data_IF_163374519138
#
_entry.id   IF_163374519138
#
_cell.length_a   1.000
_cell.length_b   1.000
_cell.length_c   1.000
_cell.angle_alpha   90.00
_cell.angle_beta   90.00
_cell.angle_gamma   90.00
#
_symmetry.space_group_name_H-M   'P 1'
#
loop_
_entity.id
_entity.type
_entity.pdbx_description
1 polymer ?
#
# COMPACT_ATOMS: atom_id res chain seq x y z
N UNK A 1 -14.86 24.83 38.29
CA UNK A 1 -15.10 24.42 36.49
C UNK A 1 -13.61 25.10 36.38
N UNK A 2 -12.91 25.92 37.02
CA UNK A 2 -11.64 26.44 36.31
C UNK A 2 -10.65 25.60 36.54
N UNK A 3 -10.93 25.14 37.40
CA UNK A 3 -9.35 23.66 37.81
C UNK A 3 -9.56 22.45 36.51
N UNK A 4 -10.61 22.06 36.25
CA UNK A 4 -10.93 21.00 35.21
C UNK A 4 -10.90 21.77 34.21
N UNK A 5 -10.85 22.71 33.61
CA UNK A 5 -10.46 23.67 33.01
C UNK A 5 -8.84 23.38 32.37
N UNK A 6 -8.56 24.26 33.58
CA UNK A 6 -6.70 23.84 33.32
C UNK A 6 -6.19 22.40 32.97
N UNK A 7 -6.81 21.18 33.52
CA UNK A 7 -7.19 19.84 33.63
C UNK A 7 -6.97 19.52 32.11
N UNK A 8 -7.80 20.11 31.32
CA UNK A 8 -8.40 19.73 29.71
C UNK A 8 -7.35 20.40 28.99
N UNK A 9 -7.05 21.90 29.10
CA UNK A 9 -5.75 22.25 28.75
C UNK A 9 -4.55 21.54 28.72
N UNK A 10 -4.34 21.40 29.99
CA UNK A 10 -2.91 20.56 29.73
C UNK A 10 -2.95 19.35 29.23
N UNK A 11 -3.71 18.60 29.14
CA UNK A 11 -4.20 17.25 28.45
C UNK A 11 -4.34 17.21 27.20
N UNK A 12 -5.11 18.60 26.26
CA UNK A 12 -4.89 19.25 24.91
C UNK A 12 -3.40 19.33 24.60
N UNK A 13 -2.48 19.85 25.39
CA UNK A 13 -1.47 20.80 25.07
C UNK A 13 -0.43 19.10 24.75
N UNK A 14 -0.26 17.79 26.33
CA UNK A 14 0.35 16.87 26.10
C UNK A 14 0.25 16.23 24.72
N UNK A 15 -1.24 16.23 24.31
CA UNK A 15 -1.94 14.91 22.78
C UNK A 15 -1.02 15.90 21.81
N UNK A 16 -1.15 17.50 21.79
CA UNK A 16 -0.32 18.42 20.86
C UNK A 16 1.09 18.51 20.78
N UNK A 17 1.54 18.32 22.03
CA UNK A 17 3.13 18.03 21.95
C UNK A 17 3.87 16.56 21.38
N UNK A 18 3.07 16.00 21.93
CA UNK A 18 3.00 14.35 21.29
C UNK A 18 2.86 13.69 19.99
N UNK A 19 2.11 14.77 19.54
CA UNK A 19 2.15 14.96 18.01
C UNK A 19 3.10 15.88 16.98
N UNK A 20 3.55 16.80 17.47
CA UNK A 20 4.38 17.77 17.08
C UNK A 20 5.54 17.45 17.45
N UNK A 21 6.24 17.22 18.63
CA UNK A 21 7.89 17.32 19.13
C UNK A 21 8.26 16.20 18.47
N UNK A 22 8.14 14.86 18.33
CA UNK A 22 8.12 13.61 17.33
C UNK A 22 8.40 14.10 15.95
N UNK A 23 7.37 14.89 15.44
CA UNK A 23 7.61 15.06 13.87
C UNK A 23 8.85 16.39 13.56
N UNK A 24 8.82 17.08 14.53
CA UNK A 24 10.09 18.15 14.67
C UNK A 24 11.25 17.76 14.67
N UNK A 25 11.45 16.87 15.61
CA UNK A 25 12.61 15.63 16.05
C UNK A 25 12.57 14.85 14.50
N UNK A 26 11.98 13.86 14.10
CA UNK A 26 12.44 13.54 12.79
C UNK A 26 12.73 14.36 11.60
N UNK A 27 11.92 15.69 11.49
CA UNK A 27 12.03 16.39 10.44
C UNK A 27 13.97 16.73 10.21
N UNK A 28 13.92 17.29 11.83
CA UNK A 28 15.66 17.40 11.83
C UNK A 28 16.62 16.61 11.52
N UNK A 29 16.63 15.01 12.16
CA UNK A 29 17.03 14.31 12.24
C UNK A 29 16.85 12.66 11.23
N UNK A 30 15.57 12.91 10.77
CA UNK A 30 15.60 11.60 10.03
C UNK A 30 16.25 11.55 8.51
N UNK A 31 17.42 10.42 8.24
CA UNK A 31 17.89 10.60 7.41
C UNK A 31 16.68 9.24 6.46
N UNK A 32 15.95 9.71 5.55
CA UNK A 32 15.06 8.49 4.94
C UNK A 32 16.05 7.65 4.22
N UNK A 33 15.57 6.34 4.14
CA UNK A 33 16.60 5.32 3.13
C UNK A 33 15.94 5.36 1.73
N UNK A 34 16.90 6.02 1.15
CA UNK A 34 16.55 5.79 -0.58
C UNK A 34 16.38 4.56 -1.03
N UNK A 35 15.30 3.58 -1.05
CA UNK A 35 15.56 2.47 -1.28
C UNK A 35 16.05 2.13 -2.80
N UNK A 36 17.02 1.50 -3.40
CA UNK A 36 17.75 1.62 -4.77
C UNK A 36 16.30 0.93 -6.00
N UNK A 37 16.88 1.15 -7.03
CA UNK A 37 15.49 1.00 -7.92
C UNK A 37 16.85 -0.08 -8.49
N UNK A 38 16.13 -2.08 -8.60
CA UNK A 38 16.95 -2.83 -8.99
C UNK A 38 16.01 -3.41 -10.09
N UNK A 39 16.53 -3.74 -11.48
CA UNK A 39 15.81 -4.62 -12.74
C UNK A 39 16.84 -5.80 -13.12
N UNK A 40 15.99 -6.33 -13.69
CA UNK A 40 17.17 -7.68 -14.15
C UNK A 40 17.56 -7.32 -15.54
N UNK A 41 18.56 -7.30 -16.20
CA UNK A 41 19.19 -7.31 -17.28
C UNK A 41 19.31 -8.43 -17.81
N UNK A 42 18.31 -8.40 -19.49
CA UNK A 42 17.89 -9.52 -19.66
C UNK A 42 19.26 -9.78 -21.00
N UNK A 43 20.30 -8.57 -20.88
CA UNK A 43 21.45 -9.21 -22.05
C UNK A 43 22.73 -9.05 -20.74
N UNK A 44 22.72 -9.14 -19.70
CA UNK A 44 24.18 -9.61 -19.08
C UNK A 44 23.29 -10.60 -18.18
N UNK A 45 22.32 -10.76 -18.13
CA UNK A 45 21.65 -12.28 -16.99
C UNK A 45 21.81 -11.57 -15.36
N UNK A 46 21.90 -10.13 -15.11
CA UNK A 46 22.25 -9.88 -14.19
C UNK A 46 21.66 -9.01 -13.53
N UNK A 47 21.77 -8.62 -12.30
CA UNK A 47 20.61 -6.97 -11.81
C UNK A 47 21.65 -6.19 -11.93
N UNK A 48 20.97 -4.89 -12.22
CA UNK A 48 21.29 -3.43 -12.42
C UNK A 48 20.81 -2.60 -11.39
N UNK A 49 21.42 -1.99 -10.38
CA UNK A 49 21.12 -1.55 -9.40
C UNK A 49 21.41 -0.04 -9.63
N UNK A 50 20.30 0.95 -9.66
CA UNK A 50 20.41 2.46 -8.94
C UNK A 50 20.09 3.22 -7.70
N UNK A 51 21.35 3.57 -7.40
CA UNK A 51 21.37 3.88 -6.00
C UNK A 51 20.97 5.12 -5.98
N UNK A 52 20.14 6.20 -5.27
CA UNK A 52 20.13 7.78 -5.03
C UNK A 52 20.33 8.12 -3.74
N UNK A 53 21.25 7.33 -2.92
CA UNK A 53 21.59 7.45 -1.59
C UNK A 53 22.78 8.36 -1.58
N UNK A 54 22.83 9.86 -1.52
CA UNK A 54 23.66 10.86 -1.82
C UNK A 54 23.68 11.03 -3.22
N UNK A 55 24.96 10.72 -4.14
CA UNK A 55 25.23 10.99 -5.33
C UNK A 55 24.80 9.73 -6.55
N UNK A 56 23.83 9.74 -7.34
CA UNK A 56 23.55 8.57 -8.65
C UNK A 56 24.60 8.07 -8.34
N UNK A 57 24.40 6.57 -8.43
CA UNK A 57 25.23 5.37 -8.82
C UNK A 57 24.82 4.26 -9.44
N UNK A 58 25.46 3.57 -10.82
CA UNK A 58 24.80 2.74 -11.13
C UNK A 58 25.94 1.34 -11.09
N UNK A 59 24.95 0.67 -10.71
CA UNK A 59 25.71 -1.11 -10.92
C UNK A 59 25.23 -2.35 -10.49
N UNK A 60 26.10 -3.01 -10.95
CA UNK A 60 25.56 -4.48 -11.06
C UNK A 60 25.78 -5.17 -9.50
N UNK A 61 25.46 -6.56 -9.60
CA UNK A 61 25.74 -7.26 -8.26
C UNK A 61 27.22 -7.65 -7.99
N UNK A 62 27.75 -7.67 -9.16
CA UNK A 62 29.35 -8.15 -8.96
C UNK A 62 30.33 -6.70 -8.90
N UNK A 63 29.52 -5.98 -8.48
CA UNK A 63 29.94 -4.08 -7.87
C UNK A 63 31.02 -3.34 -9.17
N UNK A 64 30.79 -3.56 -10.84
CA UNK A 64 30.62 -2.70 -11.99
C UNK A 64 30.02 -1.26 -11.56
N UNK A 65 30.83 -0.45 -11.77
CA UNK A 65 29.98 0.77 -11.86
C UNK A 65 29.81 1.44 -13.19
N UNK A 66 28.57 1.77 -13.60
CA UNK A 66 28.52 2.50 -15.18
C UNK A 66 28.13 4.04 -15.11
N UNK A 67 28.52 4.12 -16.45
CA UNK A 67 27.51 5.77 -16.41
C UNK A 67 26.06 5.83 -16.56
N UNK A 68 25.39 6.13 -17.02
CA UNK A 68 23.65 6.82 -16.83
C UNK A 68 23.59 5.76 -18.22
N UNK A 69 24.11 6.69 -19.12
CA UNK A 69 23.80 5.55 -20.84
C UNK A 69 24.65 4.18 -20.64
N UNK A 70 25.36 3.93 -20.16
CA UNK A 70 25.80 2.75 -20.10
C UNK A 70 24.91 1.69 -19.55
N UNK A 71 24.05 2.33 -18.16
CA UNK A 71 23.37 1.52 -17.61
C UNK A 71 21.84 1.29 -18.35
N UNK A 72 21.26 2.18 -18.78
CA UNK A 72 20.50 2.33 -20.01
C UNK A 72 20.33 1.27 -21.11
N UNK A 73 21.55 0.92 -21.30
CA UNK A 73 21.76 -0.09 -22.50
C UNK A 73 22.08 -1.34 -22.10
N UNK A 74 21.90 -1.54 -20.79
CA UNK A 74 22.00 -2.53 -19.76
C UNK A 74 20.72 -3.07 -19.49
N UNK A 75 19.37 -2.06 -19.51
CA UNK A 75 17.97 -2.16 -19.24
C UNK A 75 17.23 -1.82 -20.66
N UNK A 76 17.51 -2.43 -21.55
CA UNK A 76 16.71 -2.31 -22.66
C UNK A 76 15.10 -2.33 -22.94
N UNK A 77 14.98 -2.96 -22.39
CA UNK A 77 13.45 -3.28 -22.00
C UNK A 77 12.15 -2.13 -21.59
N UNK A 78 13.63 -1.34 -20.07
CA UNK A 78 13.14 -0.44 -19.50
C UNK A 78 13.21 0.90 -20.08
N UNK A 79 14.34 0.98 -20.71
CA UNK A 79 14.49 1.79 -21.43
C UNK A 79 14.51 2.07 -23.17
N UNK A 80 13.37 1.13 -23.53
CA UNK A 80 12.69 0.83 -24.83
C UNK A 80 13.54 2.69 -25.80
N UNK A 81 12.49 3.40 -24.81
CA UNK A 81 11.93 4.60 -25.91
C UNK A 81 13.65 5.59 -25.88
N UNK A 82 14.55 5.60 -25.03
CA UNK A 82 15.45 6.16 -24.79
C UNK A 82 16.34 5.84 -25.83
N UNK A 83 16.39 4.45 -26.23
CA UNK A 83 17.64 4.18 -26.86
C UNK A 83 17.24 3.75 -28.06
N UNK A 84 15.59 4.11 -28.51
CA UNK A 84 15.61 4.38 -29.76
C UNK A 84 15.42 5.89 -30.12
N UNK A 85 15.67 6.68 -29.20
CA UNK A 85 15.77 8.06 -29.79
C UNK A 85 17.17 8.30 -30.00
N UNK A 86 17.88 7.53 -29.38
CA UNK A 86 19.70 7.73 -29.39
C UNK A 86 20.27 6.40 -30.55
N UNK A 87 19.12 5.73 -31.58
CA UNK A 87 19.48 5.30 -32.31
C UNK A 87 20.53 3.92 -32.24
N UNK A 88 20.85 3.66 -30.08
CA UNK A 88 21.47 2.24 -29.93
C UNK A 88 20.35 1.25 -29.51
N UNK A 89 18.82 1.05 -29.74
CA UNK A 89 18.35 0.10 -29.54
C UNK A 89 18.67 -1.16 -30.15
N UNK A 90 19.11 -2.47 -29.46
CA UNK A 90 19.14 -3.45 -29.78
C UNK A 90 18.21 -3.93 -30.94
N UNK A 91 18.84 -4.62 -32.16
CA UNK A 91 18.00 -4.99 -33.01
C UNK A 91 17.38 -6.28 -33.04
N UNK A 92 17.94 -7.25 -32.27
CA UNK A 92 17.33 -8.67 -32.06
C UNK A 92 18.22 -8.51 -29.81
N UNK A 93 17.35 -9.30 -29.39
CA UNK A 93 17.87 -9.61 -27.84
C UNK A 93 17.75 -11.43 -27.70
N UNK A 94 18.69 -12.06 -27.43
CA UNK A 94 18.66 -13.80 -27.53
C UNK A 94 17.48 -14.55 -28.13
N UNK A 95 18.26 -13.68 -29.43
CA UNK A 95 17.49 -14.15 -31.07
C UNK A 95 15.81 -13.79 -31.01
N UNK A 96 15.25 -13.12 -30.20
CA UNK A 96 13.83 -12.36 -30.54
C UNK A 96 13.87 -10.57 -30.91
N UNK A 97 13.38 -10.93 -32.29
CA UNK A 97 13.48 -9.25 -32.83
C UNK A 97 12.85 -8.19 -32.04
N UNK A 98 13.73 -7.15 -31.95
CA UNK A 98 13.13 -6.45 -31.16
C UNK A 98 11.72 -5.22 -31.83
N UNK A 99 10.82 -5.83 -32.01
CA UNK A 99 9.57 -4.91 -32.63
C UNK A 99 8.64 -4.80 -31.48
N UNK A 100 8.67 -3.27 -31.74
CA UNK A 100 8.27 -2.54 -31.14
C UNK A 100 6.79 -2.30 -30.28
N UNK A 101 5.43 -3.13 -31.73
CA UNK A 101 4.84 -3.41 -31.57
C UNK A 101 4.62 -4.25 -30.25
N UNK A 102 5.03 -5.89 -30.44
CA UNK A 102 5.10 -6.76 -29.84
C UNK A 102 5.79 -6.26 -27.96
N UNK A 103 6.93 -5.58 -28.02
CA UNK A 103 7.48 -5.06 -26.84
C UNK A 103 6.14 -4.25 -25.98
N UNK A 104 5.55 -3.48 -26.92
CA UNK A 104 4.09 -2.66 -26.20
C UNK A 104 3.60 -3.16 -25.52
N UNK A 105 3.14 -4.43 -26.42
CA UNK A 105 1.96 -5.15 -26.28
C UNK A 105 2.11 -6.12 -24.69
N UNK A 106 3.55 -6.55 -24.52
CA UNK A 106 3.67 -7.75 -23.48
C UNK A 106 4.73 -6.60 -22.28
N UNK A 107 4.66 -5.24 -22.77
CA UNK A 107 4.56 -5.11 -21.27
C UNK A 107 4.09 -4.61 -20.46
N UNK A 108 4.22 -4.94 -19.31
CA UNK A 108 2.94 -4.33 -18.29
C UNK A 108 3.43 -4.04 -16.91
N UNK A 109 2.53 -3.21 -16.02
CA UNK A 109 3.25 -3.00 -14.66
C UNK A 109 1.63 -3.06 -13.32
N UNK A 110 1.95 -3.58 -12.85
CA UNK A 110 1.25 -3.51 -12.00
C UNK A 110 1.49 -3.14 -10.32
N UNK A 111 0.86 -2.46 -9.37
CA UNK A 111 1.46 -1.80 -7.88
C UNK A 111 0.50 -2.54 -6.88
N UNK A 112 0.75 -2.74 -5.87
CA UNK A 112 -0.12 -2.93 -4.74
C UNK A 112 0.71 -2.57 -3.68
N UNK A 113 -0.07 -1.22 -3.05
CA UNK A 113 0.60 -0.89 -1.65
C UNK A 113 -0.50 -1.56 -0.25
N UNK A 114 0.12 -1.54 0.90
CA UNK A 114 -0.53 -2.50 2.09
C UNK A 114 -2.25 -1.39 2.09
N UNK A 115 -2.07 0.18 1.97
CA UNK A 115 -3.12 0.82 2.20
C UNK A 115 -4.07 0.69 0.87
N UNK A 116 -4.05 0.06 -0.25
CA UNK A 116 -4.84 -0.52 -0.79
C UNK A 116 -6.24 -1.43 -0.81
N UNK A 117 -5.31 -2.46 0.35
CA UNK A 117 -6.53 -3.35 1.52
C UNK A 117 -6.79 -2.67 2.97
N UNK A 118 -6.23 -1.81 3.39
CA UNK A 118 -6.31 -1.17 4.81
C UNK A 118 -7.39 0.37 4.40
N UNK A 119 -7.94 0.27 3.41
CA UNK A 119 -8.06 1.44 3.12
C UNK A 119 -9.75 1.82 3.14
N UNK A 120 -10.31 2.85 3.22
CA UNK A 120 -12.30 3.02 2.85
C UNK A 120 -12.33 2.51 1.60
N UNK A 121 -12.95 1.72 1.14
CA UNK A 121 -13.86 0.74 0.24
C UNK A 121 -15.02 1.44 -0.66
N UNK A 122 -15.25 1.55 -1.44
CA UNK A 122 -16.23 2.32 -2.34
C UNK A 122 -17.41 1.23 -1.85
N UNK A 123 -18.44 1.23 -2.14
CA UNK A 123 -20.06 0.68 -1.72
C UNK A 123 -20.74 0.61 -2.54
N UNK A 124 -20.33 1.19 -3.53
CA UNK A 124 -21.30 1.85 -5.16
C UNK A 124 -19.93 1.93 -6.10
N UNK A 125 -20.53 0.86 -7.41
CA UNK A 125 -19.75 0.32 -8.14
C UNK A 125 -20.28 0.84 -9.44
N UNK A 126 -19.39 1.04 -10.46
CA UNK A 126 -20.59 1.58 -11.86
C UNK A 126 -19.87 0.32 -12.99
N UNK A 127 -21.19 -0.18 -13.60
CA UNK A 127 -21.31 -1.37 -14.54
C UNK A 127 -20.71 -0.91 -15.58
N UNK A 128 -19.78 -1.05 -16.45
CA UNK A 128 -19.80 -0.74 -17.39
C UNK A 128 -20.40 -1.55 -19.12
N UNK A 129 -21.20 -1.41 -20.30
CA UNK A 129 -20.86 -2.22 -21.14
C UNK A 129 -19.95 -2.73 -22.12
N UNK A 130 -19.53 -3.82 -21.34
CA UNK A 130 -18.72 -4.53 -22.22
C UNK A 130 -18.55 -4.75 -24.37
N UNK A 131 -19.98 -4.38 -24.44
CA UNK A 131 -20.03 -4.99 -25.96
C UNK A 131 -20.69 -3.32 -26.31
N UNK A 132 -20.27 -2.66 -26.19
CA UNK A 132 -20.97 -1.36 -26.13
C UNK A 132 -21.34 -0.97 -27.59
N UNK A 133 -20.17 -1.15 -28.57
CA UNK A 133 -19.96 -0.97 -30.24
C UNK A 133 -18.93 0.02 -30.46
N UNK A 134 -18.66 0.93 -29.21
CA UNK A 134 -18.16 2.29 -29.04
C UNK A 134 -17.07 1.79 -28.49
N UNK A 135 -15.88 2.85 -29.43
CA UNK A 135 -13.95 2.80 -29.18
C UNK A 135 -14.11 3.13 -27.34
N UNK A 136 -14.90 4.21 -26.99
CA UNK A 136 -14.63 4.74 -26.04
C UNK A 136 -15.68 4.67 -25.01
N UNK A 137 -15.40 3.96 -23.68
CA UNK A 137 -16.41 3.57 -22.70
C UNK A 137 -16.93 4.89 -22.50
N UNK A 138 -18.28 4.50 -21.45
CA UNK A 138 -19.36 6.04 -21.29
C UNK A 138 -19.79 5.75 -19.74
N UNK A 139 -19.69 6.49 -19.04
CA UNK A 139 -19.88 6.35 -17.18
C UNK A 139 -21.56 5.91 -17.32
N UNK A 140 -21.92 4.71 -16.49
CA UNK A 140 -23.20 4.45 -17.04
C UNK A 140 -23.75 5.32 -15.68
N UNK A 141 -25.48 5.48 -16.18
CA UNK A 141 -26.19 6.78 -15.11
C UNK A 141 -26.38 5.96 -13.52
N UNK A 142 -26.13 4.50 -13.84
CA UNK A 142 -26.11 4.12 -12.63
C UNK A 142 -25.17 3.22 -11.95
N UNK A 143 -25.30 3.20 -10.40
CA UNK A 143 -24.22 2.07 -9.87
C UNK A 143 -25.20 1.18 -8.93
N UNK A 144 -24.15 0.09 -9.33
CA UNK A 144 -24.19 -1.54 -8.71
C UNK A 144 -23.90 -1.65 -6.92
N UNK A 145 -24.46 -2.20 -6.22
CA UNK A 145 -24.17 -2.58 -4.98
C UNK A 145 -24.57 -4.13 -4.77
N UNK A 146 -23.82 -4.70 -4.18
CA UNK A 146 -24.61 -6.54 -3.83
C UNK A 146 -24.74 -6.38 -2.34
N UNK A 147 -25.78 -6.38 -2.08
CA UNK A 147 -26.16 -6.62 -0.39
C UNK A 147 -26.95 -8.05 0.11
N UNK A 148 -28.44 -7.87 0.40
CA UNK A 148 -29.14 -9.13 -0.18
C UNK A 148 -29.33 -9.45 -1.44
N UNK A 149 -29.49 -8.19 -2.70
CA UNK A 149 -29.11 -8.52 -3.59
C UNK A 149 -28.45 -7.82 -4.50
N UNK A 150 -28.61 -7.93 -5.71
CA UNK A 150 -27.48 -6.76 -6.81
C UNK A 150 -28.65 -5.75 -7.03
N UNK A 151 -28.10 -4.30 -6.94
CA UNK A 151 -28.99 -3.13 -6.80
C UNK A 151 -28.50 -2.17 -7.80
N UNK A 152 -29.02 -2.11 -8.75
CA UNK A 152 -28.47 -0.81 -9.21
C UNK A 152 -29.44 0.70 -8.99
N UNK A 153 -28.72 1.40 -8.83
CA UNK A 153 -29.49 2.97 -8.06
C UNK A 153 -29.19 3.93 -8.89
N UNK A 154 -29.96 4.73 -9.85
CA UNK A 154 -29.85 5.75 -10.49
C UNK A 154 -28.83 6.80 -9.75
N UNK A 155 -27.55 7.82 -10.07
CA UNK A 155 -27.05 8.42 -9.22
C UNK A 155 -27.85 9.92 -9.34
N UNK A 156 -28.82 10.47 -10.26
CA UNK A 156 -29.40 11.65 -10.44
C UNK A 156 -30.79 11.66 -9.34
N UNK A 157 -31.39 10.57 -9.19
CA UNK A 157 -32.53 10.17 -8.16
C UNK A 157 -32.63 9.63 -7.42
N UNK A 158 -31.26 8.66 -6.98
CA UNK A 158 -31.55 7.82 -6.02
C UNK A 158 -32.33 7.10 -5.60
N UNK A 159 -32.79 6.73 -6.83
CA UNK A 159 -33.95 5.00 -7.03
C UNK A 159 -33.47 4.29 -7.34
N UNK A 160 -33.80 2.45 -6.98
CA UNK A 160 -33.52 1.58 -7.27
C UNK A 160 -34.34 1.32 -8.88
N UNK A 161 -33.10 0.94 -9.91
CA UNK A 161 -33.77 0.22 -10.92
C UNK A 161 -34.49 -1.38 -10.82
N UNK A 162 -35.64 -1.67 -10.56
CA UNK A 162 -36.11 -2.60 -10.37
C UNK A 162 -35.81 -3.93 -11.33
N UNK A 163 -35.94 -3.41 -12.55
CA UNK A 163 -35.91 -4.48 -13.35
C UNK A 163 -34.65 -4.93 -13.72
N UNK A 164 -33.53 -4.07 -13.93
CA UNK A 164 -32.11 -4.70 -13.60
C UNK A 164 -31.53 -5.11 -12.66
N UNK A 165 -32.09 -4.45 -11.86
CA UNK A 165 -31.63 -5.28 -10.23
C UNK A 165 -32.45 -6.58 -9.88
N UNK A 166 -33.23 -7.05 -10.52
CA UNK A 166 -34.09 -8.37 -10.73
C UNK A 166 -33.39 -9.14 -11.77
N UNK A 167 -33.24 -8.54 -13.01
CA UNK A 167 -32.15 -9.42 -13.63
C UNK A 167 -30.87 -9.85 -13.48
N UNK A 168 -30.18 -8.86 -12.86
CA UNK A 168 -29.16 -9.44 -12.65
C UNK A 168 -29.13 -10.30 -11.51
N UNK A 169 -29.63 -10.08 -10.25
CA UNK A 169 -30.00 -11.04 -8.75
C UNK A 169 -30.12 -12.31 -9.62
N UNK A 170 -31.44 -12.48 -10.19
CA UNK A 170 -31.44 -13.86 -10.76
C UNK A 170 -30.54 -14.42 -11.27
N UNK A 171 -29.44 -13.76 -12.58
CA UNK A 171 -28.54 -14.49 -12.83
C UNK A 171 -27.43 -14.85 -11.81
N UNK A 172 -27.38 -13.82 -10.87
CA UNK A 172 -26.15 -14.77 -9.75
C UNK A 172 -26.65 -15.57 -8.84
N UNK A 173 -27.98 -15.98 -8.65
CA UNK A 173 -29.05 -16.71 -7.83
C UNK A 173 -28.53 -17.73 -8.73
N UNK A 174 -28.68 -17.94 -9.74
CA UNK A 174 -28.89 -19.50 -11.22
C UNK A 174 -27.83 -19.50 -11.06
N UNK A 175 -26.52 -18.79 -10.60
CA UNK A 175 -24.93 -19.86 -10.99
C UNK A 175 -24.84 -20.06 -9.14
N UNK A 176 -25.26 -19.76 -8.36
CA UNK A 176 -25.34 -20.41 -6.85
C UNK A 176 -24.55 -18.98 -6.07
N UNK A 177 -25.07 -18.35 -6.28
CA UNK A 177 -24.02 -16.98 -5.95
C UNK A 177 -24.86 -16.45 -4.43
N UNK A 178 -24.12 -16.83 -3.03
CA UNK A 178 -24.48 -16.54 -2.13
C UNK A 178 -24.07 -14.79 -1.19
N UNK A 179 -25.60 -14.60 -1.29
CA UNK A 179 -25.37 -12.73 -0.87
C UNK A 179 -25.37 -12.88 0.70
N UNK A 180 -24.26 -11.97 1.32
CA UNK A 180 -23.97 -10.41 0.60
C UNK A 180 -22.78 -10.66 0.18
N UNK A 181 -22.70 -9.96 -1.30
CA UNK A 181 -20.94 -10.28 -1.70
C UNK A 181 -20.09 -9.59 -0.21
N UNK A 182 -19.01 -10.55 -0.11
CA UNK A 182 -17.86 -10.12 0.89
C UNK A 182 -17.04 -8.93 0.23
N UNK A 183 -16.61 -9.10 -1.40
CA UNK A 183 -15.85 -8.48 -2.32
C UNK A 183 -15.89 -7.87 -3.57
N UNK A 184 -15.91 -6.75 -3.62
CA UNK A 184 -16.26 -6.74 -5.32
C UNK A 184 -14.93 -5.64 -5.75
N UNK A 185 -14.54 -6.70 -6.67
CA UNK A 185 -13.03 -6.31 -7.47
C UNK A 185 -12.71 -5.71 -8.96
N UNK A 186 -12.70 -4.87 -8.85
CA UNK A 186 -13.18 -4.32 -10.46
C UNK A 186 -12.43 -2.65 -10.47
N UNK A 187 -12.78 -2.32 -12.45
CA UNK A 187 -11.70 -0.95 -12.25
C UNK A 187 -13.04 0.02 -13.18
N UNK A 188 -13.09 0.65 -12.50
CA UNK A 188 -14.33 1.59 -12.25
C UNK A 188 -13.49 3.07 -13.34
N UNK A 189 -12.77 3.19 -14.08
CA UNK A 189 -12.78 4.00 -14.57
C UNK A 189 -13.06 3.84 -16.42
N UNK A 190 -13.08 5.14 -17.13
CA UNK A 190 -13.25 4.66 -18.64
C UNK A 190 -12.10 4.54 -19.57
N UNK A 191 -11.03 4.98 -18.95
CA UNK A 191 -9.64 4.76 -19.93
C UNK A 191 -9.06 3.51 -19.75
N UNK A 192 -10.25 2.43 -19.73
CA UNK A 192 -9.82 1.05 -20.30
C UNK A 192 -9.79 0.64 -21.12
N UNK A 193 -8.93 -0.12 -21.70
CA UNK A 193 -9.28 -0.74 -23.12
C UNK A 193 -10.66 -1.59 -23.89
N UNK A 194 -11.19 -2.10 -22.76
CA UNK A 194 -12.44 -2.81 -22.91
C UNK A 194 -13.25 -3.17 -21.52
N UNK A 195 -14.24 -3.34 -20.90
CA UNK A 195 -14.88 -3.35 -19.65
C UNK A 195 -14.94 -4.86 -19.60
N UNK A 196 -14.60 -5.66 -19.08
CA UNK A 196 -14.51 -7.17 -18.73
C UNK A 196 -15.41 -6.64 -17.60
N UNK A 197 -15.66 -6.05 -16.64
CA UNK A 197 -16.84 -5.97 -15.72
C UNK A 197 -15.78 -6.72 -13.94
N UNK A 198 -16.53 -7.28 -13.48
CA UNK A 198 -15.99 -7.21 -11.99
C UNK A 198 -15.97 -8.77 -11.59
N UNK A 199 -14.50 -8.98 -10.66
CA UNK A 199 -14.54 -10.39 -9.81
C UNK A 199 -15.14 -9.85 -8.74
N UNK A 200 -15.97 -11.05 -8.43
CA UNK A 200 -16.95 -10.92 -6.73
C UNK A 200 -16.71 -12.08 -5.79
N UNK A 201 -16.19 -11.92 -4.78
CA UNK A 201 -16.24 -13.03 -3.74
C UNK A 201 -17.36 -12.99 -2.95
N UNK A 202 -18.22 -14.00 -3.03
CA UNK A 202 -19.57 -14.22 -2.16
C UNK A 202 -19.37 -14.65 -0.64
N UNK A 203 -20.39 -14.39 0.10
CA UNK A 203 -20.40 -14.79 1.87
C UNK A 203 -20.01 -16.40 1.87
N UNK A 204 -20.12 -17.54 0.83
CA UNK A 204 -19.48 -18.60 0.86
C UNK A 204 -17.57 -18.89 0.21
N UNK A 205 -16.88 -17.55 0.21
CA UNK A 205 -15.71 -17.53 -0.44
C UNK A 205 -15.78 -17.57 -2.02
N UNK A 206 -16.76 -18.06 -2.74
CA UNK A 206 -16.69 -18.53 -3.67
C UNK A 206 -16.60 -17.27 -4.93
N UNK A 207 -16.22 -17.15 -5.68
CA UNK A 207 -15.33 -16.45 -6.72
C UNK A 207 -16.45 -16.25 -8.02
N UNK A 208 -17.04 -15.09 -8.17
CA UNK A 208 -17.95 -15.14 -9.74
C UNK A 208 -16.67 -13.98 -10.34
N UNK A 209 -16.76 -13.95 -11.99
CA UNK A 209 -16.89 -13.02 -12.53
C UNK A 209 -18.23 -12.41 -13.00
N UNK A 210 -18.35 -11.85 -13.16
CA UNK A 210 -19.65 -10.60 -13.63
C UNK A 210 -19.36 -9.67 -14.64
N UNK A 211 -20.24 -9.51 -15.50
CA UNK A 211 -20.17 -7.94 -16.78
C UNK A 211 -21.37 -8.27 -17.25
N UNK A 212 -21.32 -7.08 -18.35
CA UNK A 212 -22.74 -6.71 -18.58
C UNK A 212 -22.14 -6.66 -20.26
N UNK A 213 -23.23 -7.55 -21.15
CA UNK A 213 -23.09 -8.04 -22.14
C UNK A 213 -24.34 -7.40 -23.11
N UNK A 214 -24.17 -6.38 -23.83
CA UNK A 214 -25.44 -5.90 -25.07
C UNK A 214 -26.95 -5.57 -24.02
N UNK A 215 -26.61 -5.13 -22.77
CA UNK A 215 -27.50 -4.87 -21.72
C UNK A 215 -27.95 -5.97 -20.57
N UNK A 216 -27.15 -7.65 -21.13
CA UNK A 216 -27.99 -8.48 -20.23
C UNK A 216 -26.58 -9.22 -18.76
N UNK A 217 -27.18 -9.72 -18.48
CA UNK A 217 -25.77 -9.94 -16.66
C UNK A 217 -25.17 -11.45 -17.76
N UNK A 218 -23.98 -11.38 -17.66
CA UNK A 218 -23.04 -12.54 -17.71
C UNK A 218 -22.70 -12.86 -16.61
N UNK A 219 -22.79 -14.16 -16.54
CA UNK A 219 -21.79 -14.66 -15.01
C UNK A 219 -21.62 -16.04 -14.95
N UNK A 220 -19.89 -16.13 -14.12
CA UNK A 220 -19.29 -17.23 -14.62
C UNK A 220 -18.74 -17.77 -13.09
N UNK A 221 -18.90 -18.95 -12.78
CA UNK A 221 -18.33 -19.00 -11.47
C UNK A 221 -17.29 -19.42 -11.75
N UNK A 222 -16.16 -19.17 -11.14
CA UNK A 222 -14.57 -20.04 -11.02
C UNK A 222 -14.22 -20.74 -10.34
N UNK A 223 -14.00 -21.51 -10.81
CA UNK A 223 -13.72 -22.85 -9.91
C UNK A 223 -12.35 -22.26 -9.07
N UNK A 224 -12.70 -23.27 -8.14
CA UNK A 224 -11.32 -22.61 -6.48
C UNK A 224 -10.72 -24.40 -6.43
N UNK A 225 -9.37 -24.18 -5.75
CA UNK A 225 -9.19 -25.33 -5.12
C UNK A 225 -9.83 -25.14 -3.78
N UNK A 226 -10.30 -26.25 -3.06
CA UNK A 226 -10.68 -26.35 -1.72
C UNK A 226 -9.86 -25.84 -0.84
N UNK A 227 -10.70 -24.43 0.11
CA UNK A 227 -9.79 -24.32 0.86
C UNK A 227 -9.26 -23.12 0.68
N UNK A 228 -9.05 -22.73 -0.58
CA UNK A 228 -8.56 -21.48 -1.43
C UNK A 228 -9.40 -20.02 -1.01
N UNK A 229 -9.27 -19.19 -0.16
CA UNK A 229 -9.63 -18.01 0.67
C UNK A 229 -8.81 -16.92 -0.11
N UNK A 230 -9.47 -15.94 -0.60
CA UNK A 230 -8.98 -14.58 -0.91
C UNK A 230 -9.14 -13.33 0.00
N UNK A 231 -8.07 -12.31 0.12
CA UNK A 231 -8.43 -10.93 0.76
C UNK A 231 -8.51 -10.29 -0.08
N UNK A 232 -7.89 -9.86 -1.05
CA UNK A 232 -7.84 -9.05 -2.08
C UNK A 232 -7.67 -9.81 -3.05
N UNK A 233 -7.93 -8.90 -4.08
CA UNK A 233 -8.68 -9.28 -5.53
C UNK A 233 -8.20 -8.05 -6.25
N UNK A 234 -7.18 -7.66 -7.09
CA UNK A 234 -7.15 -6.55 -7.66
C UNK A 234 -7.07 -6.44 -9.31
N UNK A 235 -8.04 -6.56 -10.52
CA UNK A 235 -8.12 -6.04 -11.41
C UNK A 235 -6.80 -5.81 -12.11
N UNK A 236 -6.50 -6.17 -13.53
CA UNK A 236 -5.94 -5.71 -14.64
C UNK A 236 -6.59 -5.24 -15.73
N UNK A 237 -5.86 -4.15 -16.70
CA UNK A 237 -6.14 -4.03 -18.05
C UNK A 237 -4.60 -4.09 -18.90
N UNK A 238 -4.42 -4.87 -19.17
CA UNK A 238 -3.33 -5.22 -20.16
C UNK A 238 -3.47 -5.53 -20.97
N UNK A 239 -2.66 -5.02 -22.15
CA UNK A 239 -2.49 -5.19 -23.65
C UNK A 239 -2.80 -6.47 -24.44
N UNK A 240 -1.94 -6.79 -23.25
CA UNK A 240 -1.79 -8.77 -24.20
C UNK A 240 -2.54 -9.09 -23.19
N UNK A 241 -3.52 -8.61 -22.72
CA UNK A 241 -4.88 -9.35 -22.22
C UNK A 241 -4.71 -11.15 -21.35
N UNK A 242 -3.38 -11.25 -20.69
CA UNK A 242 -3.14 -12.68 -20.38
C UNK A 242 -4.00 -13.37 -19.20
N UNK A 243 -4.45 -11.68 -18.21
CA UNK A 243 -4.90 -12.16 -16.95
C UNK A 243 -6.08 -10.84 -16.29
N UNK A 244 -6.88 -11.78 -15.87
CA UNK A 244 -8.12 -10.66 -15.19
C UNK A 244 -7.34 -9.94 -14.01
N UNK A 245 -6.70 -10.45 -13.05
CA UNK A 245 -6.57 -9.86 -11.62
C UNK A 245 -5.19 -10.69 -11.50
N UNK A 246 -4.48 -9.74 -10.16
CA UNK A 246 -3.66 -10.68 -9.39
C UNK A 246 -4.47 -10.27 -7.99
N UNK A 247 -4.50 -12.21 -7.45
CA UNK A 247 -5.47 -12.44 -6.44
C UNK A 247 -4.22 -12.45 -4.95
N UNK A 248 -4.39 -12.06 -3.97
CA UNK A 248 -3.98 -12.46 -2.48
C UNK A 248 -4.79 -13.71 -1.74
N UNK A 249 -3.90 -14.42 -1.40
CA UNK A 249 -4.77 -15.52 -0.18
C UNK A 249 -4.60 -15.14 0.84
N UNK A 250 -5.64 -15.76 1.93
CA UNK A 250 -5.55 -15.82 3.19
C UNK A 250 -4.32 -16.07 3.89
N UNK A 251 -3.17 -16.95 3.19
CA UNK A 251 -1.96 -17.64 3.34
C UNK A 251 -0.66 -16.46 2.85
N UNK A 252 -0.87 -15.13 2.06
CA UNK A 252 -0.63 -13.91 2.05
C UNK A 252 0.47 -14.74 0.78
N UNK A 253 -0.09 -15.81 -0.19
CA UNK A 253 0.62 -16.43 -1.46
C UNK A 253 -0.36 -15.22 -2.59
N UNK A 254 0.19 -15.43 -3.80
CA UNK A 254 0.32 -14.40 -4.60
C UNK A 254 -0.40 -15.68 -5.95
N UNK A 255 -1.90 -14.83 -6.51
CA UNK A 255 -1.83 -15.75 -7.91
C UNK A 255 -2.25 -14.88 -8.70
N UNK A 256 -2.42 -15.54 -10.00
CA UNK A 256 -2.65 -14.41 -11.35
C UNK A 256 -4.47 -15.63 -11.79
N UNK A 257 -5.16 -14.78 -11.89
CA UNK A 257 -6.60 -15.36 -13.22
C UNK A 257 -6.26 -14.96 -14.42
N UNK A 258 -6.24 -16.08 -15.06
CA UNK A 258 -6.09 -16.34 -16.66
C UNK A 258 -7.60 -15.83 -17.18
N UNK A 259 -7.52 -14.88 -18.06
CA UNK A 259 -8.40 -14.23 -19.26
C UNK A 259 -9.12 -15.67 -19.94
N UNK A 260 -8.61 -16.16 -20.45
CA UNK A 260 -9.16 -17.40 -20.91
C UNK A 260 -9.63 -18.47 -20.86
N UNK A 261 -8.78 -19.11 -19.73
CA UNK A 261 -9.58 -20.27 -19.40
C UNK A 261 -9.77 -20.24 -17.46
N UNK A 262 -9.70 -18.81 -17.07
CA UNK A 262 -9.93 -18.62 -15.66
C UNK A 262 -9.43 -19.14 -14.67
N UNK A 263 -8.00 -20.11 -15.29
CA UNK A 263 -7.22 -20.79 -14.35
C UNK A 263 -6.43 -19.79 -13.83
N UNK A 264 -6.25 -20.53 -12.30
CA UNK A 264 -5.49 -19.92 -11.40
C UNK A 264 -4.25 -20.17 -11.15
N UNK A 265 -3.43 -19.74 -11.73
CA UNK A 265 -1.24 -19.64 -11.26
C UNK A 265 -0.84 -18.92 -10.58
N UNK A 266 -0.38 -20.07 -8.99
CA UNK A 266 0.34 -19.46 -8.10
C UNK A 266 1.60 -19.32 -8.38
N UNK A 267 2.25 -17.71 -8.28
CA UNK A 267 3.25 -17.47 -8.19
C UNK A 267 4.41 -17.58 -7.82
N UNK A 268 5.35 -17.64 -7.68
CA UNK A 268 6.77 -18.58 -6.73
C UNK A 268 7.22 -17.50 -6.16
N UNK A 269 6.78 -16.46 -5.36
CA UNK A 269 7.11 -14.98 -4.63
C UNK A 269 6.70 -15.61 -3.32
N UNK A 270 7.97 -15.51 -2.40
CA UNK A 270 8.37 -15.84 -0.65
C UNK A 270 8.28 -14.10 -0.09
N UNK A 271 8.00 -13.98 1.16
CA UNK A 271 7.85 -13.07 1.66
C UNK A 271 6.91 -11.75 1.80
N UNK A 272 6.31 -11.69 0.63
CA UNK A 272 5.07 -11.06 0.77
C UNK A 272 3.82 -11.20 1.69
N UNK A 273 3.78 -9.79 2.51
CA UNK A 273 2.50 -9.80 3.43
C UNK A 273 1.97 -8.04 2.98
N UNK A 274 0.71 -8.42 2.39
CA UNK A 274 -0.11 -7.50 1.91
C UNK A 274 -0.52 -6.54 2.86
N UNK A 275 -0.22 -6.82 4.25
CA UNK A 275 -0.64 -5.38 5.57
C UNK A 275 0.71 -4.51 5.72
N UNK A 276 1.89 -5.03 5.08
CA UNK A 276 3.26 -4.64 5.56
C UNK A 276 4.02 -4.32 4.53
N UNK A 277 3.80 -5.22 3.25
CA UNK A 277 4.75 -4.80 2.34
C UNK A 277 3.81 -4.54 0.86
N UNK A 278 4.72 -3.73 0.05
CA UNK A 278 4.15 -2.98 -1.18
C UNK A 278 4.54 -4.05 -1.88
N UNK A 279 4.20 -4.18 -2.76
CA UNK A 279 4.36 -5.36 -4.22
C UNK A 279 4.55 -4.00 -5.32
N UNK A 280 5.81 -4.27 -6.25
CA UNK A 280 5.71 -3.99 -7.75
C UNK A 280 5.67 -5.46 -9.02
N UNK A 281 4.71 -5.20 -9.99
CA UNK A 281 5.17 -5.95 -10.87
C UNK A 281 5.84 -5.77 -11.96
N UNK A 282 6.58 -5.26 -12.93
CA UNK A 282 7.21 -5.40 -13.81
C UNK A 282 7.75 -6.31 -15.19
N UNK A 283 6.54 -6.37 -15.76
CA UNK A 283 6.81 -7.58 -17.35
C UNK A 283 7.34 -7.12 -18.12
N UNK A 284 8.12 -7.53 -19.03
CA UNK A 284 8.29 -7.83 -20.61
C UNK A 284 8.12 -9.39 -21.26
N UNK A 285 8.93 -8.79 -22.41
CA UNK A 285 8.67 -10.19 -23.24
C UNK A 285 9.59 -11.36 -22.98
N UNK A 286 10.29 -11.39 -21.63
CA UNK A 286 11.29 -12.23 -21.23
C UNK A 286 10.87 -12.84 -19.80
N UNK A 287 10.97 -11.71 -19.09
CA UNK A 287 10.68 -11.82 -17.67
C UNK A 287 9.46 -10.61 -16.89
N UNK A 288 9.03 -11.57 -15.70
CA UNK A 288 8.36 -10.25 -14.76
C UNK A 288 9.56 -10.34 -13.62
N UNK A 289 9.90 -8.78 -13.50
CA UNK A 289 10.80 -8.50 -12.12
C UNK A 289 9.46 -8.07 -11.04
N UNK A 290 9.53 -8.67 -9.89
CA UNK A 290 8.55 -8.73 -8.89
C UNK A 290 9.06 -8.42 -7.97
N UNK A 291 9.06 -7.10 -7.39
CA UNK A 291 9.47 -5.94 -6.19
C UNK A 291 8.40 -6.30 -5.02
N UNK A 292 8.86 -7.28 -3.94
CA UNK A 292 8.05 -7.10 -3.20
C UNK A 292 9.40 -6.08 -1.81
N UNK A 293 8.66 -5.28 -0.94
CA UNK A 293 9.84 -4.43 -0.47
C UNK A 293 8.52 -3.83 0.70
N UNK A 294 8.90 -3.99 2.02
CA UNK A 294 8.80 -3.87 3.11
C UNK A 294 9.40 -2.77 3.93
N UNK A 295 9.36 -2.41 5.61
CA UNK A 295 9.77 -0.94 6.15
C UNK A 295 11.31 -1.43 6.01
N UNK A 296 12.22 -2.54 5.86
CA UNK A 296 13.50 -3.24 6.38
C UNK A 296 14.03 -3.95 5.30
N UNK A 297 13.59 -4.29 3.84
CA UNK A 297 14.12 -5.43 3.03
C UNK A 297 13.46 -4.71 1.58
N UNK A 298 14.11 -4.87 0.46
CA UNK A 298 13.26 -4.92 -0.59
C UNK A 298 13.97 -6.72 -1.21
N UNK A 299 13.20 -7.27 -1.86
CA UNK A 299 13.13 -8.82 -2.69
C UNK A 299 12.82 -8.17 -4.02
N UNK A 300 13.81 -8.74 -4.99
CA UNK A 300 13.38 -8.66 -6.47
C UNK A 300 13.44 -10.16 -6.93
N UNK A 301 12.30 -11.02 -7.04
CA UNK A 301 12.12 -11.91 -7.73
C UNK A 301 12.31 -11.75 -9.14
N UNK A 302 12.67 -12.31 -10.23
CA UNK A 302 12.49 -12.45 -11.29
C UNK A 302 11.82 -13.69 -11.59
N UNK A 303 10.85 -13.82 -12.94
CA UNK A 303 9.90 -14.65 -13.06
C UNK A 303 9.82 -14.83 -14.83
N UNK A 304 10.36 -15.81 -15.40
CA UNK A 304 10.26 -16.41 -16.68
C UNK A 304 8.63 -15.70 -17.07
N UNK A 305 9.39 -15.07 -18.04
CA UNK A 305 7.47 -14.49 -19.15
C UNK A 305 6.47 -15.91 -19.51
N UNK A 306 6.96 -16.84 -19.96
CA UNK A 306 6.12 -18.33 -20.57
C UNK A 306 5.46 -18.72 -19.18
N UNK A 307 6.41 -19.48 -18.49
CA UNK A 307 5.88 -20.60 -17.36
C UNK A 307 5.96 -20.49 -15.80
N UNK A 308 6.17 -18.70 -15.55
CA UNK A 308 6.63 -17.94 -14.28
C UNK A 308 7.61 -18.45 -13.63
N UNK A 309 8.38 -19.76 -14.11
CA UNK A 309 9.33 -20.37 -12.89
C UNK A 309 10.39 -18.83 -12.47
N UNK A 310 10.59 -19.14 -11.40
CA UNK A 310 12.09 -18.34 -10.63
C UNK A 310 13.34 -18.53 -11.69
N UNK A 311 13.50 -17.62 -12.22
CA UNK A 311 15.73 -17.31 -12.79
C UNK A 311 15.97 -16.86 -11.88
N UNK A 312 15.98 -15.75 -10.79
CA UNK A 312 16.79 -15.16 -9.79
C UNK A 312 16.51 -14.34 -9.36
N UNK A 313 17.08 -14.43 -7.97
CA UNK A 313 16.27 -13.24 -6.73
C UNK A 313 17.67 -12.63 -6.11
N UNK A 314 16.78 -11.07 -6.10
CA UNK A 314 18.07 -10.23 -4.98
C UNK A 314 17.46 -9.67 -4.11
N UNK A 315 17.94 -9.97 -2.77
CA UNK A 315 17.44 -9.65 -1.73
C UNK A 315 18.53 -7.98 -1.15
N UNK A 316 17.93 -7.33 -0.24
CA UNK A 316 18.48 -5.96 0.46
C UNK A 316 17.88 -6.18 1.90
N UNK A 317 18.62 -5.75 2.77
CA UNK A 317 18.07 -5.40 3.99
C UNK A 317 18.75 -4.15 4.57
N UNK A 318 17.89 -3.29 5.49
CA UNK A 318 18.49 -2.32 6.30
C UNK A 318 17.66 -1.90 7.47
N UNK A 319 18.22 -1.20 8.27
CA UNK A 319 17.78 -1.46 9.78
C UNK A 319 16.24 -0.35 9.96
N UNK A 320 15.80 -0.67 10.86
CA UNK A 320 14.35 -0.14 10.91
C UNK A 320 14.57 1.56 11.53
N UNK A 321 14.08 2.14 11.53
CA UNK A 321 14.12 3.23 12.10
C UNK A 321 14.44 3.77 13.52
N UNK A 322 13.42 2.98 14.54
CA UNK A 322 13.45 2.62 15.68
C UNK A 322 14.78 1.95 16.10
N UNK A 323 15.64 1.22 15.21
CA UNK A 323 16.86 0.42 16.01
C UNK A 323 18.22 1.59 15.47
N UNK A 324 18.13 2.64 14.89
CA UNK A 324 19.23 3.55 13.90
C UNK A 324 19.38 4.60 15.37
N UNK A 325 20.27 5.21 15.61
CA UNK A 325 20.96 5.75 16.64
C UNK A 325 19.69 6.97 17.29
N UNK A 326 19.29 7.56 16.06
CA UNK A 326 18.44 8.76 15.84
C UNK A 326 17.27 7.55 16.67
N UNK A 327 16.51 7.21 15.98
CA UNK A 327 15.52 6.18 16.89
C UNK A 327 15.55 6.12 18.38
N UNK A 328 16.81 5.15 18.44
CA UNK A 328 17.09 5.61 19.82
C UNK A 328 16.92 6.09 20.94
N UNK A 329 17.52 7.62 20.62
CA UNK A 329 17.54 8.54 21.13
C UNK A 329 16.02 9.35 21.19
N UNK A 330 15.33 8.82 20.29
CA UNK A 330 13.56 9.79 20.02
C UNK A 330 13.46 8.86 21.04
N UNK A 331 13.17 7.33 21.38
CA UNK A 331 12.69 6.61 22.25
C UNK A 331 13.38 6.85 23.53
N UNK A 332 14.33 7.31 23.99
CA UNK A 332 14.42 7.80 25.32
C UNK A 332 13.82 9.08 25.46
N UNK A 333 13.61 10.28 24.48
CA UNK A 333 13.15 11.79 24.93
C UNK A 333 11.58 11.61 24.92
N UNK A 334 11.19 10.31 24.23
CA UNK A 334 9.62 10.69 23.90
C UNK A 334 9.64 8.88 24.36
N UNK A 335 8.42 9.63 25.60
CA UNK A 335 7.44 7.79 26.01
C UNK A 335 6.50 7.44 24.99
N UNK A 336 5.74 8.13 24.53
CA UNK A 336 5.05 8.22 23.28
C UNK A 336 4.70 9.28 22.27
N UNK A 337 4.82 8.53 20.94
CA UNK A 337 4.39 9.27 19.54
C UNK A 337 3.17 8.57 19.28
N UNK A 338 2.63 9.93 18.62
CA UNK A 338 1.46 10.26 18.89
C UNK A 338 1.21 10.40 17.24
N UNK A 339 0.61 9.85 15.95
CA UNK A 339 0.77 10.01 14.86
C UNK A 339 -0.88 9.89 14.42
N UNK A 340 -1.64 10.53 13.27
CA UNK A 340 -2.75 11.06 13.13
C UNK A 340 -3.16 9.84 11.25
N UNK A 341 -1.71 9.13 11.18
CA UNK A 341 -1.92 8.37 9.67
C UNK A 341 -0.69 7.68 10.51
N UNK A 342 -1.11 6.42 9.03
CA UNK A 342 -0.31 4.99 9.45
C UNK A 342 0.54 4.73 7.62
N UNK A 343 1.40 4.34 7.69
CA UNK A 343 1.99 4.06 6.64
C UNK A 343 1.56 2.71 5.80
N UNK A 344 0.54 2.32 6.31
CA UNK A 344 -0.19 0.66 6.00
C UNK A 344 -1.28 0.79 6.01
N UNK A 345 -2.74 2.45 5.89
CA UNK A 345 -4.02 2.35 5.86
C UNK A 345 -4.21 3.98 5.82
N UNK A 346 -5.08 3.74 5.03
CA UNK A 346 -5.38 5.49 4.48
C UNK A 346 -6.84 6.13 5.81
N UNK A 347 -6.72 4.93 7.01
CA UNK A 347 -7.57 5.76 7.50
C UNK A 347 -7.13 6.79 8.81
N UNK A 348 -7.30 8.18 8.95
CA UNK A 348 -7.22 9.12 10.00
C UNK A 348 -7.58 8.32 11.08
N UNK A 349 -6.73 8.26 12.05
CA UNK A 349 -6.56 7.96 13.39
C UNK A 349 -5.65 8.13 14.49
N UNK A 350 -5.88 8.02 15.44
CA UNK A 350 -4.77 8.63 16.75
C UNK A 350 -3.65 6.85 16.99
N UNK A 351 -2.83 6.76 15.93
CA UNK A 351 -1.81 5.84 15.83
C UNK A 351 -0.94 6.23 17.08
N UNK A 352 -0.64 5.06 18.16
CA UNK A 352 0.20 5.55 19.22
C UNK A 352 1.15 4.00 18.80
N UNK A 353 2.80 5.06 18.72
CA UNK A 353 3.69 4.46 19.12
C UNK A 353 4.69 4.13 20.34
N UNK A 354 4.54 3.09 21.15
CA UNK A 354 5.37 3.23 22.37
C UNK A 354 6.77 3.28 22.18
N UNK A 355 7.66 3.80 23.12
CA UNK A 355 8.93 4.19 22.78
C UNK A 355 9.70 2.72 23.51
N UNK A 356 10.49 1.98 22.63
CA UNK A 356 11.17 0.86 23.25
C UNK A 356 12.66 0.98 24.09
N UNK A 357 12.01 0.32 25.42
CA UNK A 357 12.62 0.09 26.36
C UNK A 357 12.50 1.26 27.80
N UNK A 358 13.06 1.41 28.77
CA UNK A 358 12.90 2.09 30.12
C UNK A 358 13.74 3.46 30.10
N UNK A 359 14.58 3.64 29.70
CA UNK A 359 15.69 4.85 29.72
C UNK A 359 14.20 6.10 29.62
N UNK A 360 13.56 6.13 28.61
CA UNK A 360 12.25 7.09 28.59
C UNK A 360 12.33 7.48 30.51
N UNK A 361 11.97 6.51 31.35
CA UNK A 361 11.87 6.60 32.64
C UNK A 361 12.57 7.42 32.92
N UNK A 362 14.17 7.36 33.76
CA UNK A 362 15.31 8.13 33.67
C UNK A 362 14.80 9.51 33.72
N UNK A 363 14.91 10.03 32.29
CA UNK A 363 14.51 11.43 31.59
C UNK A 363 13.28 11.61 32.05
N UNK A 364 11.98 11.49 32.50
CA UNK A 364 11.35 11.85 33.12
C UNK A 364 11.46 11.92 34.76
N UNK A 365 11.99 11.33 35.27
CA UNK A 365 12.20 11.50 36.65
C UNK A 365 13.32 12.55 36.72
N UNK A 366 14.20 12.73 35.89
CA UNK A 366 15.22 14.11 36.51
C UNK A 366 14.41 15.20 35.58
N UNK A 367 13.60 14.67 34.63
CA UNK A 367 12.52 16.15 34.32
C UNK A 367 11.67 17.09 35.87
N UNK A 368 11.11 15.44 36.39
CA UNK A 368 10.37 15.72 37.35
C UNK A 368 10.98 15.88 38.41
N UNK A 369 12.12 15.82 38.73
CA UNK A 369 13.21 16.68 39.30
C UNK A 369 13.58 17.93 39.16
N UNK A 370 13.75 18.16 38.34
CA UNK A 370 13.54 19.61 37.68
C UNK A 370 12.90 20.61 38.07
N UNK A 371 11.40 19.88 37.69
CA UNK A 371 10.08 20.45 37.96
C UNK A 371 9.82 20.87 39.51
N UNK A 372 10.49 19.88 40.39
CA UNK A 372 10.70 19.97 42.22
C UNK A 372 11.46 21.17 42.12
N UNK A 373 12.57 21.17 41.65
CA UNK A 373 13.27 22.42 41.92
C UNK A 373 12.65 23.81 41.67
N UNK A 374 12.38 23.46 40.79
CA UNK A 374 11.85 24.91 40.36
C UNK A 374 10.40 25.50 41.07
N UNK A 375 9.94 24.23 41.85
CA UNK A 375 8.94 24.51 42.52
C UNK A 375 9.09 25.04 43.97
N UNK A 376 10.29 24.51 44.52
CA UNK A 376 11.10 24.80 45.80
C UNK A 376 11.52 26.52 45.37
N UNK A 377 11.99 26.66 44.41
CA UNK A 377 12.79 28.05 43.83
C UNK A 377 11.79 28.98 43.92
N UNK A 378 10.43 28.73 43.50
CA UNK A 378 9.19 29.36 43.52
C UNK A 378 8.25 29.85 44.77
N UNK A 379 8.98 29.13 46.29
CA UNK A 379 8.58 28.59 47.27
C UNK A 379 6.69 27.82 47.37
N UNK A 380 6.23 27.46 46.38
CA UNK A 380 5.15 26.84 46.08
C UNK A 380 4.49 25.81 47.06
N UNK A 381 3.45 25.90 47.53
CA UNK A 381 2.94 24.68 48.31
C UNK A 381 3.52 22.91 47.35
N UNK A 382 4.43 22.21 48.54
CA UNK A 382 4.21 21.11 46.95
C UNK A 382 3.38 20.08 47.64
N UNK A 383 2.65 19.96 48.34
CA UNK A 383 1.34 18.83 48.55
C UNK A 383 -0.17 19.52 47.23
N UNK A 384 -0.07 20.70 46.65
CA UNK A 384 -1.11 21.33 45.64
C UNK A 384 -0.83 21.53 44.87
N UNK A 385 1.15 20.34 44.11
CA UNK A 385 1.16 20.36 42.57
C UNK A 385 1.56 18.85 42.30
N UNK A 386 1.11 17.75 43.32
CA UNK A 386 1.11 16.27 43.31
C UNK A 386 1.02 16.05 41.79
N UNK A 387 -0.27 16.42 41.66
CA UNK A 387 -0.88 16.10 40.41
C UNK A 387 -0.20 16.26 39.26
N UNK A 388 0.28 17.59 39.40
CA UNK A 388 1.24 18.07 38.13
C UNK A 388 2.58 17.27 38.25
N UNK A 389 2.98 16.89 39.08
CA UNK A 389 4.42 15.87 39.27
C UNK A 389 4.27 14.48 38.75
N UNK A 390 3.00 14.11 38.95
CA UNK A 390 2.23 12.94 38.42
C UNK A 390 2.24 12.90 37.00
N UNK A 391 1.22 13.96 36.47
CA UNK A 391 1.48 14.59 34.74
C UNK A 391 2.75 14.24 34.33
N UNK A 392 3.68 14.83 34.54
CA UNK A 392 5.12 15.23 34.62
C UNK A 392 6.13 13.66 34.19
N UNK A 393 5.33 12.64 35.68
CA UNK A 393 6.69 11.82 35.30
C UNK A 393 6.28 10.61 34.49
N UNK A 394 4.60 10.56 34.26
CA UNK A 394 4.34 9.68 32.97
C UNK A 394 4.16 10.21 31.85
N UNK A 395 3.99 11.42 31.23
CA UNK A 395 4.37 11.56 29.95
C UNK A 395 5.64 12.75 29.73
N UNK A 396 6.41 12.77 30.68
CA UNK A 396 7.87 12.97 30.52
C UNK A 396 7.86 14.34 29.58
N UNK A 397 8.27 14.86 28.96
CA UNK A 397 8.83 16.06 28.11
C UNK A 397 7.55 16.93 27.91
N UNK A 398 6.25 15.86 27.22
CA UNK A 398 5.02 16.57 27.12
C UNK A 398 4.44 17.29 27.88
N UNK A 399 4.35 16.70 29.26
CA UNK A 399 3.52 17.02 30.62
C UNK A 399 4.17 17.88 31.21
N UNK A 400 5.73 18.36 31.24
CA UNK A 400 6.50 19.22 31.19
C UNK A 400 6.19 20.20 30.72
N UNK A 401 6.25 20.33 29.40
CA UNK A 401 6.05 21.59 28.70
C UNK A 401 4.94 22.51 29.03
N UNK A 402 3.40 21.38 29.44
CA UNK A 402 2.74 21.72 29.12
C UNK A 402 1.89 22.22 30.53
N UNK A 403 2.45 21.42 31.48
CA UNK A 403 2.32 22.29 33.32
C UNK A 403 3.04 23.30 33.18
N UNK A 404 4.28 23.54 32.58
CA UNK A 404 4.99 24.60 32.60
C UNK A 404 4.14 25.59 31.95
N UNK A 405 3.75 25.65 30.74
CA UNK A 405 2.88 26.88 30.44
C UNK A 405 1.65 27.21 30.94
N UNK A 406 0.54 26.28 31.19
CA UNK A 406 -0.21 26.10 32.04
C UNK A 406 -0.03 26.43 33.27
N UNK A 407 0.91 27.02 34.03
CA UNK A 407 1.21 27.00 35.61
C UNK A 407 -0.21 27.13 36.50
N UNK A 408 -0.19 26.02 37.63
CA UNK A 408 -1.28 26.02 38.58
C UNK A 408 -1.47 27.07 39.33
N UNK A 409 -2.24 28.34 38.99
CA UNK A 409 -2.01 29.65 39.44
C UNK A 409 -3.40 29.78 40.45
N UNK A 410 -3.83 28.61 41.32
CA UNK A 410 -4.94 28.38 41.90
C UNK A 410 -4.51 28.39 43.19
N UNK A 411 -3.90 28.35 43.66
CA UNK A 411 -3.02 27.85 45.10
C UNK A 411 -1.85 28.64 45.52
N UNK A 412 -1.49 30.14 44.67
CA UNK A 412 -0.70 30.54 45.26
C UNK A 412 -1.04 32.18 46.16
#
# INVERSE_FOLDING_TARGET
MERISRYILVLVAIITCAIILPKVYWMAFDKPIRVPLVFYSCTDDDFMICSTEGKITFKDTRGNTYTREEYEQKLPLMYTRQLLISGIMPDTIKGVAMDMHELSRARSTFRFNPEDLNGPQTKLFPLFESESGRANLELPDDYFRISWRMEFINSKTNTIDEEKSRLFSAALYKKGFNFPARQIAGLPTTLKSCDEGYLVIDSSEQLFHMKMVKGNPFVVKVDLPDGLKFRFISCVDLKDKKYYAYLFSENNEIYILTQDEYKLVKLPVEGFDPDFCGLRIFGDIFHYNVIVQSETQMKVDVLNYSDYQKVDTYEENWLKRSERVTGKIAAVIFPVQLTLSDKNSDYTNFYSEFSAGFLWILVNLALAGIHLFILIRRKAKLSRHILDLGVVTFTGIFGFIAVNFFQNKFFD
#
